data_IF_504006893763
#
_entry.id   IF_504006893763
#
_cell.length_a   1.000
_cell.length_b   1.000
_cell.length_c   1.000
_cell.angle_alpha   90.00
_cell.angle_beta   90.00
_cell.angle_gamma   90.00
#
_symmetry.space_group_name_H-M   'P 1'
#
loop_
_entity.id
_entity.type
_entity.pdbx_description
1 polymer ?
#
# COMPACT_ATOMS: atom_id res chain seq x y z
N UNK A 1 2.71 26.10 -12.44
CA UNK A 1 0.97 25.80 -12.55
C UNK A 1 0.56 26.49 -11.87
N UNK A 2 -0.85 26.63 -12.56
CA UNK A 2 -1.99 27.55 -11.83
C UNK A 2 -2.48 26.37 -10.54
N UNK A 3 -2.52 26.90 -9.24
CA UNK A 3 -2.66 26.09 -8.36
C UNK A 3 -4.37 25.74 -8.36
N UNK A 4 -4.46 24.15 -7.90
CA UNK A 4 -5.85 23.61 -8.24
C UNK A 4 -6.45 24.15 -7.47
N UNK A 5 -8.16 25.14 -7.77
CA UNK A 5 -8.95 25.38 -7.22
C UNK A 5 -10.31 24.57 -7.13
N UNK A 6 -10.28 23.16 -6.30
CA UNK A 6 -11.64 22.52 -6.30
C UNK A 6 -12.93 22.41 -5.22
N UNK A 7 -14.01 23.61 -5.95
CA UNK A 7 -15.01 23.71 -5.32
C UNK A 7 -16.36 22.76 -5.60
N UNK A 8 -16.05 21.89 -6.14
CA UNK A 8 -17.25 20.78 -6.82
C UNK A 8 -17.09 19.71 -5.66
N UNK A 9 -18.10 19.74 -5.05
CA UNK A 9 -18.24 18.12 -4.29
C UNK A 9 -18.20 16.84 -4.93
N UNK A 10 -18.41 17.03 -6.26
CA UNK A 10 -18.86 15.83 -7.15
C UNK A 10 -17.39 15.62 -8.13
N UNK A 11 -16.26 16.32 -7.36
CA UNK A 11 -15.26 16.11 -8.19
C UNK A 11 -13.83 15.63 -7.82
N UNK A 12 -13.20 14.75 -7.56
CA UNK A 12 -11.69 14.58 -7.24
C UNK A 12 -11.10 16.01 -7.10
N UNK A 13 -10.92 15.95 -5.37
CA UNK A 13 -10.61 14.72 -4.34
C UNK A 13 -12.06 14.68 -3.57
N UNK A 14 -13.15 15.66 -3.74
CA UNK A 14 -14.22 14.92 -3.39
C UNK A 14 -14.92 14.00 -3.19
N UNK A 15 -15.24 13.48 -4.57
CA UNK A 15 -15.86 12.53 -4.97
C UNK A 15 -15.28 11.39 -5.38
N UNK A 16 -15.61 10.05 -5.30
CA UNK A 16 -15.60 8.76 -5.17
C UNK A 16 -16.42 7.62 -5.45
N UNK A 17 -16.08 6.99 -6.08
CA UNK A 17 -17.32 5.85 -6.32
C UNK A 17 -19.07 6.31 -6.24
N UNK A 18 -19.24 7.20 -6.65
CA UNK A 18 -20.81 7.84 -6.39
C UNK A 18 -21.59 8.32 -4.59
N UNK A 19 -19.94 8.81 -4.51
CA UNK A 19 -20.38 9.67 -3.19
C UNK A 19 -19.74 10.75 -3.10
N UNK A 20 -21.07 11.43 -2.61
CA UNK A 20 -20.60 13.03 -2.88
C UNK A 20 -20.34 13.39 -1.06
N UNK A 21 -19.25 14.55 -0.72
CA UNK A 21 -19.42 15.03 0.10
C UNK A 21 -20.74 15.68 0.93
N UNK A 22 -20.68 15.44 1.78
CA UNK A 22 -21.94 16.28 2.74
C UNK A 22 -21.79 17.76 2.89
N UNK A 23 -20.55 18.21 2.93
CA UNK A 23 -20.52 19.38 3.26
C UNK A 23 -19.87 20.19 1.90
N UNK A 24 -19.77 20.96 1.83
CA UNK A 24 -18.95 22.30 0.87
C UNK A 24 -18.00 22.27 1.34
N UNK A 25 -16.70 22.18 0.76
CA UNK A 25 -15.44 21.72 1.12
C UNK A 25 -14.31 22.59 -0.33
N UNK A 26 -13.46 23.21 0.15
CA UNK A 26 -12.21 23.82 -0.79
C UNK A 26 -11.13 23.44 -0.79
N UNK A 27 -10.09 22.90 -1.47
CA UNK A 27 -9.04 22.24 -1.50
C UNK A 27 -8.36 23.81 -2.27
N UNK A 28 -7.07 23.82 -1.91
CA UNK A 28 -6.58 24.76 -2.87
C UNK A 28 -5.00 24.29 -2.25
N UNK A 29 -4.13 25.02 -3.40
CA UNK A 29 -2.45 24.62 -3.26
C UNK A 29 -1.46 26.13 -3.38
N UNK A 30 -2.87 27.17 -3.49
CA UNK A 30 -2.33 28.52 -3.47
C UNK A 30 -1.80 28.62 -1.95
N UNK A 31 -0.65 28.86 -1.79
CA UNK A 31 -0.37 29.53 -0.46
C UNK A 31 -0.11 30.63 -0.34
N UNK A 32 -0.85 31.28 -0.67
CA UNK A 32 -0.98 33.25 -0.65
C UNK A 32 -2.47 32.87 -0.29
N UNK A 33 -3.34 32.17 0.21
CA UNK A 33 -4.94 31.90 0.41
C UNK A 33 -4.64 31.23 1.93
N UNK A 34 -3.75 31.14 2.11
CA UNK A 34 -3.66 30.30 3.94
C UNK A 34 -4.35 31.05 4.57
N UNK A 35 -4.18 31.99 4.65
CA UNK A 35 -4.94 32.87 5.77
C UNK A 35 -6.09 33.12 5.13
N UNK A 36 -7.46 32.08 4.25
CA UNK A 36 -8.39 31.58 4.80
C UNK A 36 -8.93 30.23 4.73
N UNK A 37 -7.89 29.60 4.78
CA UNK A 37 -7.71 28.35 5.52
C UNK A 37 -8.55 27.98 6.75
N UNK A 38 -9.16 26.82 7.17
CA UNK A 38 -9.50 26.06 8.66
C UNK A 38 -8.44 25.31 8.86
N UNK A 39 -7.62 24.42 7.56
CA UNK A 39 -6.83 23.32 8.03
C UNK A 39 -5.50 23.33 6.98
N UNK A 40 -4.75 23.66 7.45
CA UNK A 40 -3.12 22.74 6.33
C UNK A 40 -2.82 21.52 6.17
N UNK A 41 -3.16 21.20 5.39
CA UNK A 41 -3.03 19.43 4.87
C UNK A 41 -1.30 19.45 4.55
N UNK A 42 -0.09 18.94 5.29
CA UNK A 42 1.49 18.88 4.93
C UNK A 42 1.70 17.95 4.62
N UNK A 43 2.09 17.77 3.10
CA UNK A 43 2.48 16.04 2.78
C UNK A 43 4.02 16.33 3.00
N UNK A 44 4.62 15.64 3.86
CA UNK A 44 5.96 15.57 4.17
C UNK A 44 6.90 14.19 4.00
N UNK A 45 7.97 14.21 3.56
CA UNK A 45 8.84 12.95 3.64
C UNK A 45 10.08 13.23 4.37
N UNK A 46 10.48 14.78 4.38
CA UNK A 46 11.79 15.21 4.92
C UNK A 46 11.75 16.78 6.20
N UNK A 47 12.42 16.59 6.77
CA UNK A 47 12.04 17.78 8.00
C UNK A 47 11.78 19.14 7.19
N UNK A 48 12.77 19.28 6.38
CA UNK A 48 12.83 20.77 5.64
C UNK A 48 11.35 20.84 4.81
N UNK A 49 10.78 19.85 4.74
CA UNK A 49 8.91 19.95 4.02
C UNK A 49 8.13 20.60 4.63
N UNK A 50 8.55 20.59 5.91
CA UNK A 50 7.52 20.62 7.18
C UNK A 50 8.05 22.54 7.34
N UNK A 51 6.57 23.72 6.73
CA UNK A 51 7.15 25.27 7.16
C UNK A 51 6.89 25.25 8.53
N UNK A 52 7.39 26.40 8.74
CA UNK A 52 7.67 26.95 10.17
C UNK A 52 5.80 26.63 10.62
N UNK A 53 5.33 26.75 12.33
CA UNK A 53 3.87 26.59 12.61
C UNK A 53 3.94 28.52 13.04
N UNK A 54 3.98 28.70 11.84
CA UNK A 54 3.45 30.41 12.50
C UNK A 54 1.64 30.59 11.95
N UNK A 55 1.38 30.00 11.69
CA UNK A 55 -0.88 29.86 11.24
C UNK A 55 -1.06 28.76 12.82
N UNK A 56 -1.31 29.23 13.67
CA UNK A 56 -0.99 28.53 15.10
C UNK A 56 -2.88 28.37 15.30
N UNK A 57 -3.90 28.83 14.56
CA UNK A 57 -4.87 28.76 14.09
C UNK A 57 -5.58 27.74 13.34
N UNK A 58 -4.92 27.43 12.41
CA UNK A 58 -4.91 26.60 11.70
C UNK A 58 -4.97 24.69 12.41
N UNK A 59 -5.90 23.85 12.18
CA UNK A 59 -5.63 22.71 11.93
C UNK A 59 -4.79 22.16 11.33
N UNK A 60 -3.54 21.33 11.63
CA UNK A 60 -2.70 20.95 11.13
C UNK A 60 -2.34 19.29 10.77
N UNK A 61 -2.77 18.99 9.40
CA UNK A 61 -2.67 17.53 9.00
C UNK A 61 -1.28 17.19 8.52
N UNK A 62 -0.26 16.15 9.22
CA UNK A 62 0.46 15.48 8.42
C UNK A 62 -0.37 14.31 7.18
N UNK A 63 -0.03 14.45 5.96
CA UNK A 63 -0.40 13.62 5.35
C UNK A 63 1.06 12.67 4.43
N UNK A 64 1.26 11.74 4.97
CA UNK A 64 2.51 10.60 4.60
C UNK A 64 1.93 8.95 4.25
N UNK A 65 2.44 8.63 2.79
CA UNK A 65 2.02 7.31 2.60
C UNK A 65 3.19 6.63 2.49
N UNK A 66 4.48 7.23 2.72
CA UNK A 66 5.79 6.46 3.17
C UNK A 66 6.00 5.72 4.42
N UNK A 67 6.84 5.11 4.15
CA UNK A 67 7.30 4.96 6.09
C UNK A 67 8.04 5.56 6.92
N UNK A 68 8.37 5.37 8.21
CA UNK A 68 9.36 6.06 8.80
C UNK A 68 11.12 6.16 8.07
N UNK A 69 11.07 4.87 7.35
CA UNK A 69 12.17 4.81 6.97
C UNK A 69 12.82 5.64 5.77
N UNK A 70 11.83 5.63 5.11
CA UNK A 70 11.37 6.70 3.62
C UNK A 70 10.81 8.16 4.20
N UNK A 71 10.23 8.51 5.51
CA UNK A 71 9.86 9.86 6.05
C UNK A 71 10.20 9.76 7.23
N UNK A 72 11.34 10.04 7.49
CA UNK A 72 12.22 10.23 8.96
C UNK A 72 11.67 11.04 9.96
N UNK A 73 10.38 12.47 9.41
CA UNK A 73 9.99 13.38 10.47
C UNK A 73 8.79 12.01 11.29
N UNK A 74 8.52 11.26 10.77
CA UNK A 74 7.20 10.20 11.32
C UNK A 74 7.76 9.61 12.54
N UNK A 75 9.13 9.23 13.13
CA UNK A 75 9.79 9.13 14.21
C UNK A 75 10.31 10.40 14.88
N UNK A 76 9.80 11.62 14.42
CA UNK A 76 10.64 12.61 15.59
C UNK A 76 9.35 13.37 16.36
N UNK A 77 9.12 12.76 17.81
CA UNK A 77 8.12 13.45 18.67
C UNK A 77 7.98 14.81 18.89
N UNK A 78 9.17 15.37 18.16
CA UNK A 78 8.79 16.88 18.40
C UNK A 78 7.97 17.58 17.17
N UNK A 79 8.26 17.11 15.78
CA UNK A 79 7.69 17.02 14.75
C UNK A 79 6.37 16.66 14.80
N UNK A 80 6.01 15.24 15.17
CA UNK A 80 4.34 14.81 15.36
C UNK A 80 3.58 15.42 15.96
N UNK A 81 4.23 16.12 17.39
CA UNK A 81 3.18 16.98 18.33
C UNK A 81 2.69 18.49 17.47
N UNK A 82 3.49 18.79 16.41
CA UNK A 82 2.86 20.09 15.93
C UNK A 82 1.43 19.58 14.92
N UNK A 83 1.76 18.24 14.74
CA UNK A 83 0.07 18.35 13.77
C UNK A 83 -1.07 18.06 14.72
N UNK A 84 -2.44 17.99 14.77
CA UNK A 84 -3.37 18.25 15.14
C UNK A 84 -4.13 16.77 14.98
N UNK A 85 -3.77 16.10 13.31
CA UNK A 85 -4.35 15.09 12.88
C UNK A 85 -2.75 13.95 12.21
N UNK A 86 -3.21 13.24 11.82
CA UNK A 86 -2.48 12.03 10.48
C UNK A 86 -3.09 11.60 9.55
N UNK A 87 -2.97 11.33 8.31
CA UNK A 87 -3.52 10.73 7.21
C UNK A 87 -2.13 9.97 7.17
N UNK A 88 -2.42 8.36 7.08
CA UNK A 88 -1.38 7.58 6.35
C UNK A 88 -1.66 6.58 5.99
N UNK A 89 -0.85 5.94 5.52
CA UNK A 89 -0.84 4.17 5.10
C UNK A 89 -1.40 3.38 6.14
N UNK A 90 -1.37 3.55 7.43
CA UNK A 90 -1.81 2.88 8.86
C UNK A 90 -3.35 3.04 8.93
N UNK A 91 -3.96 1.84 8.68
CA UNK A 91 -5.11 1.47 9.12
C UNK A 91 -5.73 2.18 10.82
N UNK A 92 -4.82 2.44 11.43
CA UNK A 92 -5.30 2.97 12.75
C UNK A 92 -4.87 4.67 12.94
N UNK A 93 -4.23 5.37 11.56
CA UNK A 93 -4.58 6.65 11.58
C UNK A 93 -5.98 7.64 11.45
N UNK A 94 -6.00 8.25 12.08
CA UNK A 94 -6.81 9.45 11.92
C UNK A 94 -7.75 9.49 10.70
N UNK A 95 -7.35 9.27 9.24
CA UNK A 95 -7.48 9.04 8.17
C UNK A 95 -6.76 8.17 7.87
N UNK A 96 -7.28 7.16 7.66
CA UNK A 96 -6.67 5.78 7.09
C UNK A 96 -6.80 5.76 5.31
N UNK A 97 -5.41 6.15 4.56
CA UNK A 97 -5.51 6.08 3.45
C UNK A 97 -4.38 5.43 2.57
N UNK A 98 -4.41 4.02 2.69
CA UNK A 98 -3.30 2.85 2.44
C UNK A 98 -3.02 2.90 1.04
N UNK A 99 -2.35 2.56 0.61
CA UNK A 99 -1.99 2.00 -1.03
C UNK A 99 -2.23 1.13 -1.82
N UNK A 100 -3.35 0.53 -0.53
CA UNK A 100 -4.04 -0.99 -0.73
C UNK A 100 -5.63 -0.23 -1.12
N UNK A 101 -5.60 -0.10 -2.36
CA UNK A 101 -7.09 -0.43 -2.93
C UNK A 101 -7.19 -1.31 -2.76
N UNK A 102 -9.00 -0.86 -3.18
CA UNK A 102 -9.88 -2.26 -3.52
C UNK A 102 -9.53 -2.81 -4.60
N UNK A 103 -9.47 -4.17 -4.49
CA UNK A 103 -8.70 -4.63 -6.05
C UNK A 103 -10.24 -4.99 -6.94
N UNK A 104 -9.69 -4.80 -7.69
CA UNK A 104 -10.71 -5.47 -9.20
C UNK A 104 -11.03 -6.53 -9.06
N UNK A 105 -12.42 -7.10 -9.07
CA UNK A 105 -13.18 -8.09 -9.73
C UNK A 105 -13.20 -8.58 -10.99
N UNK A 106 -12.46 -7.79 -11.82
CA UNK A 106 -12.26 -8.58 -13.20
C UNK A 106 -11.58 -9.93 -13.29
N UNK A 107 -12.67 -10.42 -14.12
CA UNK A 107 -12.32 -12.09 -14.61
C UNK A 107 -10.71 -12.45 -14.59
N UNK A 108 -9.98 -13.01 -14.39
CA UNK A 108 -8.34 -13.35 -14.44
C UNK A 108 -8.95 -14.07 -15.50
N UNK A 109 -6.97 -14.35 -15.97
CA UNK A 109 -6.95 -14.78 -17.20
C UNK A 109 -6.47 -16.44 -16.37
N UNK A 110 -7.48 -17.20 -17.46
CA UNK A 110 -7.16 -18.67 -17.18
C UNK A 110 -6.50 -19.11 -16.69
N UNK A 111 -5.93 -19.91 -16.28
CA UNK A 111 -5.06 -20.72 -15.33
C UNK A 111 -3.79 -21.50 -16.21
N UNK A 112 -4.53 -21.70 -17.04
CA UNK A 112 -3.59 -22.69 -18.50
C UNK A 112 -3.15 -21.29 -19.23
N UNK A 113 -3.74 -20.20 -19.36
CA UNK A 113 -3.50 -19.19 -20.32
C UNK A 113 -2.13 -18.18 -20.17
N UNK A 114 -1.61 -18.29 -18.49
CA UNK A 114 -1.39 -17.79 -17.99
C UNK A 114 0.62 -18.21 -18.66
N UNK A 115 1.37 -17.22 -19.36
CA UNK A 115 2.70 -17.42 -19.89
C UNK A 115 3.52 -17.62 -19.14
N UNK A 116 3.63 -16.82 -17.82
CA UNK A 116 4.55 -16.55 -16.90
C UNK A 116 4.43 -16.99 -15.73
N UNK A 117 5.74 -17.52 -15.22
CA UNK A 117 5.19 -18.45 -13.31
C UNK A 117 5.47 -17.13 -12.92
N UNK A 118 6.21 -16.20 -12.58
CA UNK A 118 6.89 -15.52 -11.14
C UNK A 118 7.40 -14.09 -11.90
N UNK A 119 6.35 -13.09 -11.43
CA UNK A 119 6.90 -11.93 -11.65
C UNK A 119 7.46 -10.88 -10.88
N UNK A 120 8.45 -10.07 -10.78
CA UNK A 120 8.79 -8.78 -9.82
C UNK A 120 8.84 -7.74 -10.78
N UNK A 121 8.36 -6.97 -9.67
CA UNK A 121 8.66 -5.35 -10.24
C UNK A 121 8.86 -4.75 -9.09
N UNK A 122 10.18 -4.21 -8.73
CA UNK A 122 10.36 -2.97 -8.11
C UNK A 122 11.64 -2.85 -8.21
N UNK A 123 11.96 -1.14 -8.00
CA UNK A 123 13.29 -0.41 -8.48
C UNK A 123 13.94 0.36 -7.58
N UNK A 124 13.42 0.00 -5.90
CA UNK A 124 14.68 0.32 -4.88
C UNK A 124 14.88 -0.95 -4.21
N UNK A 125 16.12 -1.17 -4.27
CA UNK A 125 16.82 -2.28 -4.04
C UNK A 125 17.45 -2.83 -2.36
N UNK A 126 15.91 -2.38 -1.82
CA UNK A 126 16.22 -2.44 -0.18
C UNK A 126 17.08 -3.71 -0.43
N UNK A 127 17.66 -4.30 1.10
CA UNK A 127 19.05 -4.64 1.05
C UNK A 127 17.80 -6.24 1.32
N UNK A 128 17.31 -6.43 2.21
CA UNK A 128 16.65 -7.41 2.10
C UNK A 128 15.66 -8.25 1.17
N UNK A 129 14.80 -7.54 0.82
CA UNK A 129 13.77 -8.10 -0.07
C UNK A 129 14.47 -8.11 -1.42
N UNK A 130 16.13 -8.07 -1.97
CA UNK A 130 16.53 -8.24 -2.84
C UNK A 130 17.26 -9.25 -2.95
N UNK A 131 17.94 -9.38 -1.32
CA UNK A 131 18.41 -10.91 -1.54
C UNK A 131 17.61 -12.20 -0.88
N UNK A 132 16.55 -11.65 -0.78
CA UNK A 132 15.57 -12.72 -0.62
C UNK A 132 15.31 -12.87 -2.08
N UNK A 133 14.78 -12.22 -3.19
CA UNK A 133 14.31 -12.61 -4.13
C UNK A 133 15.91 -13.04 -5.30
N UNK A 134 16.74 -12.55 -4.23
CA UNK A 134 18.34 -13.33 -5.31
C UNK A 134 18.02 -15.14 -5.03
N UNK A 135 18.24 -15.35 -4.04
CA UNK A 135 17.90 -16.43 -3.21
C UNK A 135 16.88 -17.05 -4.45
N UNK A 136 15.19 -16.97 -4.01
CA UNK A 136 14.59 -17.94 -4.70
C UNK A 136 14.84 -17.46 -6.16
N UNK A 137 15.54 -16.57 -7.17
CA UNK A 137 15.49 -17.18 -8.78
C UNK A 137 16.67 -18.14 -8.62
N UNK A 138 17.48 -18.60 -7.90
CA UNK A 138 18.07 -19.81 -7.76
C UNK A 138 17.10 -21.17 -8.07
N UNK A 139 15.64 -21.07 -7.76
CA UNK A 139 15.26 -22.29 -7.60
C UNK A 139 14.01 -22.49 -8.05
N UNK A 140 13.62 -20.84 -8.78
CA UNK A 140 12.40 -21.17 -9.65
C UNK A 140 12.70 -19.90 -10.49
N UNK A 141 12.11 -19.89 -12.10
CA UNK A 141 11.70 -18.77 -12.85
C UNK A 141 11.05 -17.23 -12.76
N UNK A 142 11.97 -16.56 -12.11
CA UNK A 142 11.28 -14.93 -11.69
C UNK A 142 11.91 -14.34 -13.36
N UNK A 143 10.67 -13.35 -13.86
CA UNK A 143 10.80 -12.46 -14.72
C UNK A 143 10.66 -11.44 -14.10
N UNK A 144 12.14 -10.39 -13.43
CA UNK A 144 11.78 -9.15 -13.28
C UNK A 144 12.01 -8.02 -13.93
N UNK A 145 11.03 -6.90 -13.75
CA UNK A 145 11.24 -6.02 -14.74
C UNK A 145 11.46 -4.63 -14.08
N UNK A 146 11.70 -4.48 -12.70
CA UNK A 146 12.21 -3.63 -11.95
C UNK A 146 13.66 -3.44 -12.12
N UNK A 147 14.52 -2.52 -11.47
CA UNK A 147 15.78 -2.18 -11.24
C UNK A 147 16.65 -3.16 -10.73
N UNK A 148 15.78 -3.90 -9.28
CA UNK A 148 16.32 -4.63 -8.82
C UNK A 148 16.68 -6.32 -9.25
N UNK A 149 17.86 -6.80 -9.67
CA UNK A 149 18.29 -8.24 -10.52
C UNK A 149 16.97 -8.18 -11.62
N UNK A 150 17.24 -7.15 -12.59
CA UNK A 150 16.30 -7.12 -14.18
C UNK A 150 16.83 -7.90 -14.61
N UNK A 151 16.11 -8.86 -15.29
CA UNK A 151 16.08 -9.65 -16.50
C UNK A 151 15.21 -9.57 -17.42
N UNK A 152 14.09 -8.37 -17.36
CA UNK A 152 13.65 -8.17 -18.38
C UNK A 152 13.33 -6.90 -18.57
N UNK A 153 13.17 -6.30 -19.78
CA UNK A 153 13.55 -4.81 -20.59
C UNK A 153 12.35 -4.04 -21.47
N UNK A 154 11.13 -5.04 -21.53
CA UNK A 154 9.98 -4.90 -22.26
C UNK A 154 9.09 -3.96 -21.69
N UNK A 155 9.53 -3.57 -20.49
CA UNK A 155 8.54 -2.80 -19.92
C UNK A 155 7.58 -1.50 -20.27
N UNK A 156 6.50 -1.83 -20.46
CA UNK A 156 5.98 -0.27 -21.27
C UNK A 156 6.80 0.97 -20.02
N UNK A 157 6.89 2.04 -21.28
CA UNK A 157 7.58 3.35 -20.99
C UNK A 157 7.31 4.48 -19.89
N UNK A 158 8.11 4.82 -19.29
CA UNK A 158 6.72 6.34 -18.67
C UNK A 158 6.34 7.20 -19.21
N UNK A 159 5.17 7.27 -18.77
CA UNK A 159 4.04 8.05 -19.37
C UNK A 159 2.58 7.82 -19.18
N UNK A 160 2.68 6.36 -19.38
CA UNK A 160 1.38 5.73 -19.26
C UNK A 160 0.52 5.41 -17.40
N UNK A 161 -0.50 5.17 -17.46
CA UNK A 161 -0.56 5.11 -15.75
C UNK A 161 -0.05 3.82 -15.09
N UNK A 162 0.70 3.95 -14.82
CA UNK A 162 2.08 2.54 -13.88
C UNK A 162 1.30 1.85 -13.62
N UNK A 163 0.46 2.05 -12.90
CA UNK A 163 -0.29 0.64 -11.90
C UNK A 163 -0.92 0.26 -13.01
N UNK A 164 -2.25 0.77 -13.61
CA UNK A 164 -2.76 0.12 -14.87
C UNK A 164 -1.94 -1.00 -15.91
N UNK A 165 -0.57 -0.11 -16.08
CA UNK A 165 0.29 -1.47 -17.06
C UNK A 165 1.35 -2.21 -16.20
N UNK A 166 1.32 -2.04 -14.85
CA UNK A 166 1.85 -3.22 -14.06
C UNK A 166 0.61 -3.89 -13.66
N UNK A 167 -0.76 -3.73 -13.39
CA UNK A 167 -1.90 -5.21 -13.34
C UNK A 167 -1.29 -5.69 -14.58
N UNK A 168 -1.77 -5.07 -15.68
CA UNK A 168 -1.52 -5.68 -17.42
C UNK A 168 -1.00 -6.57 -17.30
N UNK A 169 0.20 -6.07 -17.05
CA UNK A 169 1.23 -7.04 -16.91
C UNK A 169 1.64 -8.44 -16.55
N UNK A 170 1.05 -7.79 -14.59
CA UNK A 170 1.26 -8.87 -14.13
C UNK A 170 -0.46 -10.17 -14.37
N UNK A 171 -1.46 -9.62 -15.00
CA UNK A 171 -2.82 -10.72 -15.76
C UNK A 171 -1.66 -11.95 -16.31
N UNK A 172 -0.52 -11.88 -16.74
CA UNK A 172 0.14 -13.12 -17.72
C UNK A 172 0.98 -14.06 -16.62
N UNK A 173 0.74 -13.51 -15.47
CA UNK A 173 1.81 -14.63 -14.60
C UNK A 173 1.13 -15.05 -13.19
N UNK A 174 1.38 -16.26 -13.36
CA UNK A 174 0.63 -17.25 -12.03
C UNK A 174 0.77 -16.44 -11.11
N UNK A 175 2.48 -15.98 -10.38
CA UNK A 175 2.39 -15.40 -9.11
C UNK A 175 3.20 -13.72 -9.32
N UNK A 176 3.04 -13.05 -8.23
CA UNK A 176 3.46 -12.08 -8.43
C UNK A 176 4.52 -11.17 -7.02
N UNK A 177 5.45 -11.37 -7.22
CA UNK A 177 6.28 -10.70 -5.47
C UNK A 177 5.94 -8.97 -5.10
N UNK A 178 5.58 -9.38 -4.32
CA UNK A 178 4.89 -8.09 -3.59
C UNK A 178 5.80 -7.98 -2.09
N UNK A 179 7.20 -7.31 -2.77
CA UNK A 179 7.75 -7.18 -1.70
C UNK A 179 8.13 -5.66 -0.97
N UNK A 180 7.41 -4.99 -0.10
CA UNK A 180 7.45 -3.80 0.14
C UNK A 180 9.01 -3.29 0.64
N UNK A 181 9.29 -2.16 0.70
CA UNK A 181 10.60 -1.68 1.08
C UNK A 181 10.85 -1.34 2.57
N UNK A 182 9.55 -1.46 3.03
CA UNK A 182 9.94 -1.23 4.56
C UNK A 182 8.78 -2.62 4.92
N UNK A 183 9.26 -2.82 6.43
CA UNK A 183 8.61 -3.92 7.27
C UNK A 183 7.95 -3.24 8.81
N UNK A 184 7.18 -1.81 8.36
CA UNK A 184 6.51 -1.17 9.01
C UNK A 184 5.02 -1.99 9.43
N UNK A 185 4.43 -1.23 10.45
CA UNK A 185 2.83 -2.05 10.55
C UNK A 185 2.27 -1.48 9.64
N UNK A 186 1.37 -2.16 9.33
CA UNK A 186 0.03 -1.54 7.85
C UNK A 186 0.87 -1.41 7.01
N UNK A 187 2.11 -1.28 6.50
CA UNK A 187 2.65 -0.60 5.64
C UNK A 187 2.37 -1.54 4.27
N UNK A 188 1.69 -1.07 3.61
CA UNK A 188 1.03 -1.64 2.21
C UNK A 188 1.37 -0.89 1.05
N UNK A 189 1.97 -1.14 0.31
CA UNK A 189 1.63 -0.40 -1.15
C UNK A 189 1.08 -0.98 -2.30
N UNK A 190 0.69 0.11 -3.07
CA UNK A 190 0.25 0.01 -4.08
C UNK A 190 0.56 -1.74 -5.12
N UNK A 191 1.48 -2.14 -4.66
CA UNK A 191 2.12 -3.52 -5.03
C UNK A 191 0.92 -4.79 -4.33
N UNK A 192 0.67 -4.75 -3.72
CA UNK A 192 0.04 -5.62 -3.52
C UNK A 192 -1.44 -5.67 -4.20
N UNK A 193 -2.23 -4.34 -3.90
CA UNK A 193 -3.21 -3.93 -4.89
C UNK A 193 -3.76 -4.69 -6.64
N UNK A 194 -2.11 -4.23 -7.34
CA UNK A 194 -2.15 -4.48 -8.21
C UNK A 194 -2.06 -6.14 -9.09
N UNK A 195 -1.23 -6.39 -7.90
CA UNK A 195 -1.09 -7.91 -7.85
C UNK A 195 -2.96 -8.90 -8.13
N UNK A 196 -3.40 -8.37 -6.96
CA UNK A 196 -4.79 -9.01 -6.51
C UNK A 196 -5.50 -8.46 -7.48
N UNK A 197 -5.80 -7.42 -8.42
CA UNK A 197 -6.43 -6.72 -9.38
C UNK A 197 -5.76 -7.46 -10.56
N UNK A 198 -4.93 -8.05 -10.64
CA UNK A 198 -4.08 -8.71 -11.96
C UNK A 198 -4.61 -10.08 -11.60
N UNK A 199 -5.38 -10.95 -11.04
CA UNK A 199 -5.32 -11.89 -10.69
C UNK A 199 -4.32 -13.00 -11.01
N UNK A 200 -3.01 -12.14 -10.26
CA UNK A 200 -1.66 -12.90 -10.11
C UNK A 200 -1.74 -13.18 -8.73
N UNK A 201 -1.43 -14.93 -8.20
CA UNK A 201 -0.99 -14.71 -6.50
C UNK A 201 0.03 -14.09 -6.06
N UNK A 202 -0.23 -13.04 -5.13
CA UNK A 202 1.04 -12.40 -4.23
C UNK A 202 1.35 -13.32 -3.21
N UNK A 203 2.98 -13.22 -3.67
CA UNK A 203 3.99 -13.87 -2.46
C UNK A 203 4.50 -12.39 -1.85
N UNK A 204 3.73 -12.61 -0.42
CA UNK A 204 4.22 -11.29 0.29
C UNK A 204 5.32 -11.39 1.63
N UNK A 205 5.85 -10.26 1.07
CA UNK A 205 7.03 -10.21 2.27
C UNK A 205 7.07 -9.09 3.02
N UNK A 206 6.26 -8.60 4.15
CA UNK A 206 5.95 -7.71 4.28
C UNK A 206 5.32 -7.62 5.85
N UNK A 207 5.02 -6.93 6.55
CA UNK A 207 3.81 -7.18 7.51
C UNK A 207 3.10 -7.85 7.86
N UNK A 208 3.04 -8.48 9.22
CA UNK A 208 1.58 -8.67 9.45
C UNK A 208 -0.20 -8.18 9.39
N UNK A 209 0.27 -7.35 9.74
CA UNK A 209 -0.52 -6.05 9.68
C UNK A 209 -1.49 -6.47 8.76
N UNK A 210 -1.29 -6.59 7.45
CA UNK A 210 -1.97 -7.20 5.91
C UNK A 210 -3.08 -8.20 6.62
N UNK A 211 -3.32 -8.85 7.42
CA UNK A 211 -4.10 -9.74 8.18
C UNK A 211 -5.42 -8.91 8.19
N UNK A 212 -5.24 -7.94 8.52
CA UNK A 212 -6.28 -6.59 9.01
C UNK A 212 -6.83 -6.28 8.14
N UNK A 213 -5.96 -6.57 6.96
CA UNK A 213 -7.11 -5.45 5.85
C UNK A 213 -7.95 -7.15 4.82
N UNK A 214 -6.84 -8.38 4.96
CA UNK A 214 -7.50 -9.36 4.26
C UNK A 214 -8.38 -10.15 5.07
N UNK A 215 -8.86 -10.05 5.85
CA UNK A 215 -9.86 -10.46 6.99
C UNK A 215 -11.23 -9.94 5.99
N UNK A 216 -11.27 -9.14 5.25
CA UNK A 216 -12.60 -8.39 4.74
C UNK A 216 -12.67 -8.81 3.04
N UNK A 217 -13.86 -9.28 2.71
CA UNK A 217 -14.09 -9.37 1.20
C UNK A 217 -13.42 -10.73 0.52
N UNK A 218 -13.49 -11.96 1.25
CA UNK A 218 -13.08 -13.03 1.40
C UNK A 218 -11.81 -13.09 0.86
N UNK A 219 -10.66 -12.22 1.14
CA UNK A 219 -9.57 -11.82 0.86
C UNK A 219 -8.55 -12.77 1.55
N UNK A 220 -8.93 -13.52 3.06
CA UNK A 220 -8.03 -13.97 4.06
C UNK A 220 -6.87 -15.12 3.16
N UNK A 221 -7.09 -15.53 2.24
CA UNK A 221 -6.57 -16.81 1.84
C UNK A 221 -5.99 -16.60 0.39
N UNK A 222 -6.07 -14.90 -0.33
CA UNK A 222 -5.62 -14.28 -1.43
C UNK A 222 -4.26 -14.21 -1.80
N UNK A 223 -3.27 -14.65 -0.97
CA UNK A 223 -2.02 -14.58 -0.77
C UNK A 223 -0.97 -15.75 0.03
N UNK A 224 0.33 -15.89 -0.77
CA UNK A 224 1.14 -16.61 -0.29
C UNK A 224 2.38 -15.68 0.79
N UNK A 225 2.38 -15.94 2.21
CA UNK A 225 3.08 -15.31 2.88
C UNK A 225 4.66 -16.01 3.01
N UNK A 226 5.76 -15.44 2.98
CA UNK A 226 7.50 -16.00 2.43
C UNK A 226 7.16 -16.20 3.89
N UNK A 227 6.88 -15.96 4.56
CA UNK A 227 6.90 -16.84 6.70
C UNK A 227 6.77 -17.75 6.82
N UNK A 228 5.80 -18.02 6.45
CA UNK A 228 5.13 -20.07 6.05
C UNK A 228 6.36 -20.78 5.47
N UNK A 229 7.38 -20.25 5.15
CA UNK A 229 8.36 -21.14 4.37
C UNK A 229 9.42 -21.11 5.23
N UNK A 230 10.52 -22.51 5.50
CA UNK A 230 11.43 -22.30 5.86
C UNK A 230 12.99 -22.24 5.36
N UNK A 231 12.75 -21.77 3.81
CA UNK A 231 13.31 -20.78 2.69
C UNK A 231 12.93 -20.63 1.73
N UNK A 232 13.53 -19.95 0.68
CA UNK A 232 13.12 -19.96 -0.65
C UNK A 232 13.26 -20.94 -1.15
N UNK A 233 13.91 -21.85 -1.00
CA UNK A 233 14.02 -23.24 -1.97
C UNK A 233 12.21 -23.71 -1.49
N UNK A 234 12.64 -23.71 -0.07
CA UNK A 234 11.10 -24.94 0.26
C UNK A 234 10.03 -23.82 -0.69
N UNK A 235 10.34 -22.35 -0.71
CA UNK A 235 8.70 -21.85 -1.30
C UNK A 235 9.02 -21.82 -2.93
N UNK A 236 9.91 -21.97 -3.39
CA UNK A 236 10.46 -22.21 -4.61
C UNK A 236 9.82 -23.40 -5.01
N UNK A 237 9.63 -24.73 -4.46
CA UNK A 237 9.21 -26.18 -4.51
C UNK A 237 7.99 -26.03 -4.29
N UNK A 238 7.36 -24.66 -3.62
CA UNK A 238 5.64 -24.97 -3.26
C UNK A 238 4.90 -24.05 -4.86
N UNK A 239 5.80 -23.32 -4.95
CA UNK A 239 5.22 -22.51 -6.47
C UNK A 239 5.40 -23.42 -7.57
N UNK A 240 6.61 -24.02 -7.49
CA UNK A 240 6.13 -25.26 -8.68
C UNK A 240 5.59 -26.21 -8.37
N UNK A 241 4.90 -26.82 -7.44
CA UNK A 241 3.95 -27.74 -7.30
C UNK A 241 2.47 -26.74 -7.11
N UNK A 242 2.45 -25.73 -6.88
CA UNK A 242 0.73 -25.23 -7.09
C UNK A 242 0.82 -24.94 -8.58
N UNK A 243 1.82 -24.29 -9.19
CA UNK A 243 1.89 -24.04 -9.82
C UNK A 243 1.41 -25.28 -11.92
N UNK A 244 1.68 -26.00 -11.10
CA UNK A 244 1.01 -27.66 -11.53
C UNK A 244 -0.52 -27.76 -11.16
N UNK A 245 -1.33 -27.13 -10.83
CA UNK A 245 -2.40 -27.83 -9.84
C UNK A 245 -3.48 -26.56 -9.70
N UNK A 246 -4.12 -26.44 -11.19
CA UNK A 246 -5.09 -26.01 -11.35
C UNK A 246 -6.29 -25.59 -10.24
N UNK A 247 -6.74 -26.65 -9.38
CA UNK A 247 -7.63 -26.91 -8.52
C UNK A 247 -7.61 -25.91 -7.22
N UNK A 248 -5.78 -26.48 -6.81
CA UNK A 248 -5.13 -25.65 -5.74
C UNK A 248 -4.91 -24.12 -5.62
N UNK A 249 -4.41 -23.97 -7.16
CA UNK A 249 -3.98 -22.56 -7.30
C UNK A 249 -5.30 -21.58 -7.86
N UNK A 250 -6.44 -21.93 -7.98
CA UNK A 250 -8.29 -21.41 -8.53
C UNK A 250 -8.75 -21.13 -6.57
N UNK A 251 -8.02 -22.06 -5.87
CA UNK A 251 -8.52 -21.40 -4.17
C UNK A 251 -8.14 -19.87 -4.13
N UNK A 252 -7.13 -19.78 -4.23
CA UNK A 252 -6.03 -18.21 -3.89
C UNK A 252 -6.95 -17.21 -4.80
N UNK A 253 -7.95 -17.71 -6.23
CA UNK A 253 -8.54 -16.75 -6.86
C UNK A 253 -10.04 -16.50 -6.76
N UNK A 254 -10.33 -17.35 -5.73
CA UNK A 254 -12.02 -17.88 -5.52
C UNK A 254 -12.72 -16.52 -5.00
N UNK A 255 -11.95 -15.52 -4.32
CA UNK A 255 -12.74 -14.17 -3.91
C UNK A 255 -13.13 -13.53 -5.46
N UNK A 256 -12.37 -13.98 -7.19
CA UNK A 256 -12.65 -12.85 -8.01
C UNK A 256 -14.08 -13.41 -8.65
N UNK A 257 -14.39 -14.36 -7.76
CA UNK A 257 -15.08 -15.32 -8.91
C UNK A 257 -16.62 -15.28 -7.58
N UNK A 258 -16.47 -15.06 -6.40
CA UNK A 258 -17.78 -15.39 -5.68
C UNK A 258 -18.11 -13.63 -4.84
N UNK A 259 -17.20 -13.12 -6.01
CA UNK A 259 -17.32 -11.10 -5.47
C UNK A 259 -17.01 -11.00 -3.97
N UNK A 260 -16.98 -9.70 -2.84
CA UNK A 260 -16.50 -9.28 -1.82
C UNK A 260 -17.98 -9.34 -0.94
N UNK A 261 -18.12 -10.07 0.33
CA UNK A 261 -18.80 -10.14 1.17
C UNK A 261 -18.40 -9.39 2.05
N UNK A 262 -18.91 -9.03 2.54
CA UNK A 262 -18.78 -7.37 3.82
C UNK A 262 -19.49 -8.11 5.14
N UNK A 263 -19.66 -8.29 5.83
CA UNK A 263 -20.10 -8.14 6.93
C UNK A 263 -20.55 -6.80 7.19
N UNK A 264 -21.43 -6.05 8.44
CA UNK A 264 -21.64 -4.76 8.34
C UNK A 264 -20.40 -4.04 9.32
N UNK A 265 -19.92 -4.69 10.11
CA UNK A 265 -18.84 -3.92 10.84
C UNK A 265 -17.45 -3.40 9.82
N UNK A 266 -17.47 -4.11 8.53
CA UNK A 266 -16.85 -3.64 7.74
C UNK A 266 -16.89 -2.30 7.30
N UNK A 267 -17.82 -1.66 7.24
CA UNK A 267 -18.47 -0.34 6.75
C UNK A 267 -17.68 0.69 8.06
N UNK A 268 -17.68 0.14 9.24
CA UNK A 268 -17.11 0.98 10.03
C UNK A 268 -15.91 0.66 10.32
N UNK A 269 -15.49 -0.10 9.62
CA UNK A 269 -13.87 -0.19 9.69
C UNK A 269 -12.95 0.66 8.69
N UNK A 270 -11.74 0.47 9.31
CA UNK A 270 -10.85 1.98 8.62
C UNK A 270 -10.42 0.95 7.23
N UNK A 271 -10.93 0.45 6.79
CA UNK A 271 -10.65 -0.57 5.53
C UNK A 271 -11.71 0.09 4.60
N UNK A 272 -13.01 -0.34 5.41
CA UNK A 272 -14.13 -0.15 4.92
C UNK A 272 -14.76 1.41 4.18
N UNK A 273 -14.18 2.69 5.49
CA UNK A 273 -13.92 3.86 5.05
C UNK A 273 -12.87 4.38 4.23
N UNK A 274 -12.03 3.40 3.73
CA UNK A 274 -10.99 4.04 2.66
C UNK A 274 -11.10 2.86 1.17
N UNK A 275 -11.97 2.26 1.53
CA UNK A 275 -12.51 1.50 -0.04
C UNK A 275 -13.72 1.80 -0.33
N UNK A 276 -14.59 2.41 0.24
CA UNK A 276 -16.41 2.24 -0.06
C UNK A 276 -16.88 3.09 0.69
N UNK A 277 -16.06 4.33 1.87
CA UNK A 277 -16.55 5.47 2.52
C UNK A 277 -16.22 6.95 1.67
N UNK A 278 -16.38 7.81 2.19
CA UNK A 278 -16.11 9.03 1.87
C UNK A 278 -14.57 9.44 1.29
N UNK A 279 -14.20 10.38 0.48
CA UNK A 279 -12.60 10.66 -0.03
C UNK A 279 -12.10 11.22 1.06
N UNK A 280 -10.66 10.88 1.20
CA UNK A 280 -10.03 11.47 2.10
C UNK A 280 -10.17 12.67 2.57
N UNK A 281 -10.05 13.59 1.65
CA UNK A 281 -10.03 15.31 1.74
C UNK A 281 -11.52 15.67 2.60
N UNK A 282 -12.34 14.81 2.08
CA UNK A 282 -14.47 14.91 2.78
C UNK A 282 -14.02 14.47 3.81
N UNK A 283 -13.44 13.38 4.53
CA UNK A 283 -13.01 13.08 5.71
C UNK A 283 -12.64 14.19 6.85
N UNK A 284 -11.45 14.58 6.22
CA UNK A 284 -10.73 15.68 6.54
C UNK A 284 -11.74 17.40 6.99
N UNK A 285 -11.91 17.35 5.86
CA UNK A 285 -13.11 18.72 5.89
C UNK A 285 -14.42 18.25 6.97
N UNK A 286 -14.59 17.04 6.89
CA UNK A 286 -16.12 16.99 8.09
C UNK A 286 -15.45 16.99 9.42
N UNK A 287 -14.22 16.16 9.51
CA UNK A 287 -13.61 16.07 11.12
C UNK A 287 -12.84 17.04 11.42
N UNK A 288 -12.26 18.35 10.90
CA UNK A 288 -11.72 20.18 11.20
C UNK A 288 -13.52 20.49 11.53
N UNK A 289 -14.39 20.59 10.57
CA UNK A 289 -15.53 21.16 11.10
C UNK A 289 -16.51 20.97 11.91
N UNK A 290 -15.98 19.19 12.82
CA UNK A 290 -16.58 18.67 13.70
C UNK A 290 -15.63 19.19 15.31
N UNK A 291 -14.45 19.17 14.49
CA UNK A 291 -13.30 19.20 15.80
C UNK A 291 -12.08 19.75 15.65
N UNK A 292 -11.70 20.99 15.33
CA UNK A 292 -10.83 21.90 14.69
C UNK A 292 -9.20 21.67 15.71
N UNK A 293 -9.37 21.19 16.93
CA UNK A 293 -8.35 21.61 17.93
C UNK A 293 -7.99 19.54 17.78
N UNK A 294 -8.59 18.83 17.17
CA UNK A 294 -7.96 17.75 17.38
C UNK A 294 -7.16 17.09 18.45
N UNK A 295 -6.43 15.87 18.60
CA UNK A 295 -5.52 15.26 19.34
C UNK A 295 -4.38 16.08 19.37
N UNK A 296 -3.39 16.31 20.05
CA UNK A 296 -2.20 16.71 19.95
C UNK A 296 -1.36 14.97 20.63
N UNK A 297 -1.88 14.11 20.14
CA UNK A 297 -1.40 12.79 20.58
C UNK A 297 -1.01 11.73 19.34
N UNK A 298 -0.22 12.53 18.55
CA UNK A 298 0.02 11.46 17.34
C UNK A 298 0.97 10.38 17.49
N UNK A 299 1.00 8.97 17.87
CA UNK A 299 1.41 8.04 18.07
C UNK A 299 2.91 8.15 16.82
N UNK A 300 3.69 8.40 17.56
CA UNK A 300 5.24 7.87 16.45
C UNK A 300 5.31 6.85 15.86
N UNK A 301 4.83 6.27 14.67
CA UNK A 301 4.99 5.48 14.11
C UNK A 301 6.26 5.03 14.28
N UNK A 302 6.23 3.45 15.02
CA UNK A 302 7.58 2.64 15.59
C UNK A 302 7.76 1.54 14.24
N UNK A 303 8.90 1.93 13.39
CA UNK A 303 9.02 0.90 12.38
C UNK A 303 10.25 0.50 13.00
N UNK A 304 10.01 -0.89 13.76
CA UNK A 304 11.73 -0.97 14.75
C UNK A 304 12.22 -2.34 14.41
N UNK A 305 11.49 -2.74 12.86
CA UNK A 305 12.11 -4.13 11.87
C UNK A 305 12.48 -5.12 12.66
N UNK A 306 11.27 -5.41 13.15
CA UNK A 306 11.03 -7.01 13.64
C UNK A 306 11.04 -7.98 12.90
N UNK A 307 10.75 -7.65 12.06
CA UNK A 307 9.96 -8.75 10.87
C UNK A 307 11.38 -8.57 10.28
N UNK A 308 12.09 -7.73 9.85
CA UNK A 308 13.67 -7.49 8.99
C UNK A 308 14.54 -8.24 10.39
N UNK A 309 14.53 -8.00 11.53
CA UNK A 309 15.56 -9.09 12.34
C UNK A 309 15.46 -10.30 11.93
N UNK A 310 13.87 -10.84 11.75
CA UNK A 310 13.32 -11.93 11.79
C UNK A 310 14.10 -12.84 10.15
N UNK A 311 14.05 -12.05 9.49
CA UNK A 311 14.29 -12.13 8.18
C UNK A 311 16.04 -12.14 7.82
N UNK A 312 16.46 -11.45 8.49
CA UNK A 312 18.04 -11.13 8.89
C UNK A 312 18.64 -12.43 9.36
N UNK A 313 17.98 -13.00 10.68
CA UNK A 313 18.69 -14.05 11.25
C UNK A 313 18.43 -14.92 10.26
N UNK A 314 17.42 -15.17 9.21
CA UNK A 314 16.63 -16.44 8.18
C UNK A 314 18.08 -16.26 7.20
N UNK A 315 18.27 -15.10 6.90
CA UNK A 315 18.97 -14.83 5.80
C UNK A 315 21.02 -15.00 6.32
N UNK A 316 20.85 -14.11 7.44
CA UNK A 316 22.29 -15.10 8.12
C UNK A 316 22.76 -16.14 8.64
N UNK A 317 21.25 -17.22 8.79
CA UNK A 317 21.90 -18.77 8.40
C UNK A 317 22.36 -19.34 7.78
N UNK A 318 21.56 -18.69 6.23
CA UNK A 318 22.17 -19.06 5.02
C UNK A 318 23.30 -18.41 4.76
N UNK A 319 23.91 -17.65 5.10
CA UNK A 319 25.42 -17.22 4.41
C UNK A 319 26.28 -17.88 5.48
N UNK A 320 26.29 -18.12 6.90
CA UNK A 320 27.33 -18.90 7.62
C UNK A 320 27.70 -20.50 7.50
N UNK A 321 26.70 -20.81 5.95
CA UNK A 321 27.09 -22.30 5.32
C UNK A 321 27.76 -21.73 4.24
N UNK A 322 28.45 -21.06 3.51
CA UNK A 322 29.13 -20.83 2.50
C UNK A 322 30.39 -20.73 3.12
#
# INVERSE_FOLDING_TARGET
STPAVNKNPHQWPFFYAGQNCPITCELTTDKRRVHEASALVVHARNTGEIPPKTYKDLTWILHTNESPVNAPPLSDPKIMKQFNYFASYRIDSDFPCPQFLKPSLETPVPFKEKTGLVVAIFSSCEKVRTRYLAELMKYIKVDSYGKCLQNKYDRPKKGANIWYENTRLQRNYKFAVVFPNSDCDFYMTEKIYTALSAGSVPIWLGTDGIDEVLRWGNLKHSIIKVKDFSSPKALAEFLTKLSQNETEYNKYLKWKYEGFQFPKEYYDSPIGQWWDGLPLYCRVCLKVAQDPQGHNGLTVDKCDGQQRRTMDKWLGSITKKV
#
